data_IF_322164888859
#
_entry.id   IF_322164888859
#
_cell.length_a   1.000
_cell.length_b   1.000
_cell.length_c   1.000
_cell.angle_alpha   90.00
_cell.angle_beta   90.00
_cell.angle_gamma   90.00
#
_symmetry.space_group_name_H-M   'P 1'
#
loop_
_entity.id
_entity.type
_entity.pdbx_description
1 polymer ?
#
# COMPACT_ATOMS: atom_id res chain seq x y z
N UNK A 1 15.40 12.60 16.39
CA UNK A 1 13.97 12.25 17.07
C UNK A 1 14.70 11.06 17.34
N UNK A 2 14.42 10.42 17.98
CA UNK A 2 14.60 9.08 18.81
C UNK A 2 13.23 8.21 19.53
N UNK A 3 12.44 7.77 18.81
CA UNK A 3 11.25 6.43 19.04
C UNK A 3 10.98 4.93 19.45
N UNK A 4 10.68 5.36 20.61
CA UNK A 4 10.77 3.37 21.15
C UNK A 4 10.01 2.84 20.67
N UNK A 5 10.25 1.60 20.58
CA UNK A 5 9.65 0.43 19.81
C UNK A 5 8.59 -0.37 21.11
N UNK A 6 7.35 -0.33 20.87
CA UNK A 6 6.58 -0.87 21.85
C UNK A 6 6.02 -2.33 20.86
N UNK A 7 5.57 -3.21 22.22
CA UNK A 7 4.80 -4.11 21.61
C UNK A 7 3.11 -4.43 21.20
N UNK A 8 2.68 -4.63 20.06
CA UNK A 8 1.50 -4.64 19.73
C UNK A 8 0.70 -5.90 19.64
N UNK A 9 1.00 -6.89 20.19
CA UNK A 9 0.25 -8.65 20.20
C UNK A 9 1.41 -8.96 19.76
N UNK A 10 1.53 -9.85 18.92
CA UNK A 10 2.92 -10.50 17.87
C UNK A 10 3.39 -9.50 17.58
N UNK A 11 3.27 -8.13 17.23
CA UNK A 11 4.07 -6.85 16.20
C UNK A 11 4.95 -6.43 17.34
N UNK A 12 5.51 -5.40 16.71
CA UNK A 12 6.20 -4.10 17.07
C UNK A 12 5.82 -3.07 16.23
N UNK A 13 5.91 -1.89 16.91
CA UNK A 13 5.16 -0.46 16.66
C UNK A 13 6.31 0.58 17.19
N UNK A 14 6.17 2.06 16.58
CA UNK A 14 6.65 3.07 16.81
C UNK A 14 5.50 4.13 16.91
N UNK A 15 5.42 4.99 18.07
CA UNK A 15 4.51 6.10 17.82
C UNK A 15 4.68 7.38 17.02
N UNK A 16 4.44 7.50 15.72
CA UNK A 16 4.67 8.61 15.24
C UNK A 16 3.75 9.92 15.65
N UNK A 17 4.42 11.08 16.08
CA UNK A 17 3.69 12.54 15.96
C UNK A 17 2.53 12.41 14.81
N UNK A 18 1.88 13.11 15.12
CA UNK A 18 0.37 13.43 14.07
C UNK A 18 1.14 14.50 12.67
N UNK A 19 2.13 15.46 13.86
CA UNK A 19 3.06 16.63 12.82
C UNK A 19 3.81 16.06 11.81
N UNK A 20 4.18 14.95 12.26
CA UNK A 20 5.05 14.03 10.82
C UNK A 20 4.03 13.30 9.94
N UNK A 21 3.24 12.92 10.27
CA UNK A 21 1.91 12.51 9.34
C UNK A 21 1.74 13.56 8.47
N UNK A 22 1.11 14.95 9.35
CA UNK A 22 0.74 16.12 8.02
C UNK A 22 1.68 16.27 7.45
N UNK A 23 3.21 16.77 7.83
CA UNK A 23 4.05 17.05 6.81
C UNK A 23 4.24 16.50 5.55
N UNK A 24 3.86 14.95 5.72
CA UNK A 24 3.54 14.07 4.25
C UNK A 24 2.09 13.67 3.61
N UNK A 25 1.26 14.43 4.27
CA UNK A 25 -0.17 14.22 3.30
C UNK A 25 -0.81 12.78 4.02
N UNK A 26 -0.31 12.34 4.88
CA UNK A 26 -0.85 10.95 5.23
C UNK A 26 -1.88 10.82 6.33
N UNK A 27 -2.98 10.53 5.84
CA UNK A 27 -3.90 10.07 6.71
C UNK A 27 -4.16 9.09 7.48
N UNK A 28 -5.10 7.83 6.63
CA UNK A 28 -5.28 6.47 7.66
C UNK A 28 -4.65 5.75 7.57
N UNK A 29 -3.34 5.40 6.19
CA UNK A 29 -2.44 4.57 5.98
C UNK A 29 -1.21 4.96 5.35
N UNK A 30 -0.16 4.33 5.80
CA UNK A 30 1.57 4.17 5.07
C UNK A 30 1.86 2.89 4.01
N UNK A 31 2.34 3.42 3.68
CA UNK A 31 3.52 2.12 2.49
C UNK A 31 4.65 2.23 3.53
N UNK A 32 4.94 0.87 3.50
CA UNK A 32 6.59 0.58 4.16
C UNK A 32 7.53 -0.30 3.80
N UNK A 33 8.16 0.35 3.52
CA UNK A 33 9.11 -0.30 2.55
C UNK A 33 10.75 -0.66 3.42
N UNK A 34 11.65 -1.66 2.99
CA UNK A 34 13.00 -1.66 3.47
C UNK A 34 14.07 -1.46 3.01
N UNK A 35 14.72 -0.92 2.75
CA UNK A 35 15.95 0.14 1.78
C UNK A 35 17.78 -0.02 2.21
N UNK A 36 18.07 -0.74 2.17
CA UNK A 36 19.67 -0.13 2.94
C UNK A 36 19.33 -0.60 4.49
N UNK A 37 18.93 -1.10 4.42
CA UNK A 37 18.85 -1.40 6.30
C UNK A 37 17.61 -0.30 7.20
N UNK A 38 17.04 0.57 6.42
CA UNK A 38 16.45 1.24 6.61
C UNK A 38 14.45 0.89 6.60
N UNK A 39 13.86 1.47 7.44
CA UNK A 39 12.31 1.22 7.51
C UNK A 39 11.65 2.53 6.59
N UNK A 40 11.29 2.45 5.25
CA UNK A 40 10.86 3.70 4.78
C UNK A 40 9.34 4.26 4.72
N UNK A 41 8.96 4.97 5.10
CA UNK A 41 7.19 5.05 5.17
C UNK A 41 7.00 6.29 4.27
N UNK A 42 6.27 5.76 2.97
CA UNK A 42 5.75 6.76 2.29
C UNK A 42 4.16 6.70 2.25
N UNK A 43 3.69 7.86 1.83
CA UNK A 43 1.97 7.37 1.30
C UNK A 43 2.32 6.78 0.48
N UNK A 44 0.21 5.49 0.39
CA UNK A 44 0.19 4.72 -0.26
C UNK A 44 0.28 5.45 -1.84
N UNK A 45 1.29 4.85 -2.61
CA UNK A 45 0.53 4.71 -4.08
C UNK A 45 -0.35 4.16 -4.45
N UNK A 46 -1.85 4.60 -4.92
CA UNK A 46 -2.65 3.93 -5.63
C UNK A 46 -2.20 4.03 -6.43
N UNK A 47 -2.30 2.51 -6.87
CA UNK A 47 -1.69 1.97 -8.08
C UNK A 47 -3.00 2.81 -9.66
N UNK A 48 -2.10 3.60 -10.00
CA UNK A 48 -2.98 4.46 -11.01
C UNK A 48 -3.00 2.91 -12.07
N UNK A 49 -4.28 2.66 -12.92
CA UNK A 49 -4.28 1.54 -13.33
C UNK A 49 -4.95 -0.01 -12.78
N UNK A 50 -5.11 0.54 -11.79
CA UNK A 50 -6.08 -0.82 -11.28
C UNK A 50 -7.45 -1.28 -11.54
N UNK A 51 -8.15 -0.18 -11.70
CA UNK A 51 -9.67 0.28 -13.07
C UNK A 51 -9.09 -0.21 -14.16
N UNK A 52 -7.65 0.22 -14.99
CA UNK A 52 -7.96 -0.03 -16.29
C UNK A 52 -7.41 -1.73 -16.37
N UNK A 53 -6.76 -2.31 -15.36
CA UNK A 53 -6.62 -3.85 -15.58
C UNK A 53 -7.66 -4.89 -15.25
N UNK A 54 -8.20 -4.39 -14.31
CA UNK A 54 -10.19 -4.62 -14.19
C UNK A 54 -10.59 -4.70 -15.08
N UNK A 55 -10.57 -3.63 -15.57
CA UNK A 55 -11.78 -3.31 -17.32
C UNK A 55 -11.41 -4.20 -18.35
N UNK A 56 -9.51 -4.41 -18.68
CA UNK A 56 -9.21 -5.06 -19.15
C UNK A 56 -9.39 -7.01 -19.24
N UNK A 57 -9.65 -7.46 -17.85
CA UNK A 57 -9.76 -8.36 -17.64
C UNK A 57 -11.47 -8.78 -17.67
N UNK A 58 -12.34 -7.62 -17.61
CA UNK A 58 -13.78 -8.30 -18.03
C UNK A 58 -13.60 -7.97 -19.91
N UNK A 59 -12.63 -7.86 -20.88
CA UNK A 59 -12.82 -7.93 -21.65
C UNK A 59 -11.97 -9.46 -22.47
N UNK A 60 -11.41 -10.24 -21.97
CA UNK A 60 -10.18 -10.76 -21.87
C UNK A 60 -11.46 -12.03 -21.88
N UNK A 61 -12.30 -12.49 -21.04
CA UNK A 61 -13.04 -13.46 -20.69
C UNK A 61 -14.35 -13.58 -21.76
N UNK A 62 -14.85 -13.10 -22.85
CA UNK A 62 -15.87 -13.10 -23.98
C UNK A 62 -15.13 -13.54 -25.31
N UNK A 63 -13.96 -13.32 -25.55
CA UNK A 63 -12.97 -14.14 -26.44
C UNK A 63 -13.44 -15.81 -26.68
N UNK A 64 -13.00 -16.04 -25.19
CA UNK A 64 -12.69 -17.50 -25.13
C UNK A 64 -14.16 -18.55 -24.89
N UNK A 65 -15.54 -18.07 -25.05
CA UNK A 65 -16.39 -18.48 -24.47
C UNK A 65 -17.49 -19.22 -25.93
N UNK A 66 -16.69 -18.21 -27.46
CA UNK A 66 -17.34 -18.69 -28.15
C UNK A 66 -17.03 -19.70 -29.33
N UNK A 67 -15.97 -20.69 -28.80
CA UNK A 67 -15.53 -21.66 -29.59
C UNK A 67 -15.37 -23.21 -29.09
N UNK A 68 -16.71 -23.64 -28.60
CA UNK A 68 -17.03 -25.21 -28.13
C UNK A 68 -18.66 -25.01 -28.14
N UNK A 69 -18.97 -25.03 -29.22
CA UNK A 69 -20.08 -26.27 -29.88
C UNK A 69 -20.37 -26.85 -31.10
#
# INVERSE_FOLDING_TARGET
MILNIRKMGNSQGVILPKSLLGQIGAVDSLAVTVEKGNIILSCPTVRRGWAEAAAMLVETEQEHFFFRN
#
